data_IF_935682529965
#
_entry.id   IF_935682529965
#
_cell.length_a   1.000
_cell.length_b   1.000
_cell.length_c   1.000
_cell.angle_alpha   90.00
_cell.angle_beta   90.00
_cell.angle_gamma   90.00
#
_symmetry.space_group_name_H-M   'P 1'
#
loop_
_entity.id
_entity.type
_entity.pdbx_description
1 polymer ?
#
# COMPACT_ATOMS: atom_id res chain seq x y z
N UNK A 1 6.14 -19.20 -9.25
CA UNK A 1 4.76 -20.14 -9.16
C UNK A 1 4.09 -19.48 -7.82
N UNK A 2 3.55 -18.48 -7.87
CA UNK A 2 2.68 -17.38 -7.18
C UNK A 2 1.65 -16.72 -7.86
N UNK A 3 1.15 -16.89 -9.01
CA UNK A 3 0.01 -15.93 -10.00
C UNK A 3 -1.28 -16.39 -9.09
N UNK A 4 -1.46 -17.96 -8.56
CA UNK A 4 -2.09 -17.93 -7.79
C UNK A 4 -3.11 -17.75 -6.53
N UNK A 5 -1.72 -16.65 -5.71
CA UNK A 5 -2.40 -16.38 -4.76
C UNK A 5 -2.23 -15.15 -4.58
N UNK A 6 -2.18 -14.24 -6.02
CA UNK A 6 -2.31 -12.61 -6.56
C UNK A 6 -3.58 -13.13 -6.96
N UNK A 7 -3.64 -13.99 -7.96
CA UNK A 7 -5.22 -13.90 -8.43
C UNK A 7 -6.31 -13.89 -7.61
N UNK A 8 -6.25 -14.81 -6.43
CA UNK A 8 -6.99 -14.89 -5.29
C UNK A 8 -7.09 -13.70 -4.55
N UNK A 9 -6.02 -12.98 -3.94
CA UNK A 9 -6.22 -11.67 -3.44
C UNK A 9 -7.10 -10.76 -4.12
N UNK A 10 -6.41 -10.63 -5.62
CA UNK A 10 -7.36 -9.30 -6.30
C UNK A 10 -8.67 -10.12 -6.44
N UNK A 11 -9.31 -11.20 -6.50
CA UNK A 11 -10.41 -11.84 -6.49
C UNK A 11 -11.54 -11.20 -5.43
N UNK A 12 -10.19 -11.23 -4.24
CA UNK A 12 -11.39 -11.04 -2.66
C UNK A 12 -11.46 -9.56 -2.62
N UNK A 13 -10.26 -8.76 -3.63
CA UNK A 13 -10.80 -7.39 -3.40
C UNK A 13 -11.70 -6.72 -4.30
N UNK A 14 -12.12 -7.73 -5.32
CA UNK A 14 -12.77 -7.16 -6.41
C UNK A 14 -14.33 -7.39 -5.60
N UNK A 15 -14.69 -8.99 -4.78
CA UNK A 15 -15.68 -8.97 -4.09
C UNK A 15 -16.17 -7.71 -3.49
N UNK A 16 -14.93 -7.39 -2.68
CA UNK A 16 -15.09 -6.48 -1.73
C UNK A 16 -15.35 -4.87 -2.34
N UNK A 17 -14.90 -4.59 -3.27
CA UNK A 17 -15.50 -3.41 -4.00
C UNK A 17 -16.68 -3.22 -4.43
N UNK A 18 -17.60 -4.36 -5.08
CA UNK A 18 -18.75 -4.31 -5.39
C UNK A 18 -19.56 -3.83 -3.98
N UNK A 19 -19.35 -3.89 -2.85
CA UNK A 19 -19.87 -3.70 -1.50
C UNK A 19 -19.68 -2.21 -0.88
N UNK A 20 -18.89 -2.04 -1.45
CA UNK A 20 -18.34 -0.76 -0.64
C UNK A 20 -17.45 0.14 -1.61
N UNK A 21 -18.37 1.63 -1.32
CA UNK A 21 -18.11 2.81 -2.43
C UNK A 21 -16.55 3.36 -2.39
N UNK A 22 -15.61 2.88 -1.42
CA UNK A 22 -14.06 3.22 -1.55
C UNK A 22 -13.12 2.32 -1.87
N UNK A 23 -11.94 2.43 -1.49
CA UNK A 23 -10.86 1.38 -2.34
C UNK A 23 -10.64 0.58 -1.21
N UNK A 24 -10.19 -0.73 -2.29
CA UNK A 24 -9.75 -1.71 -1.35
C UNK A 24 -8.22 -1.66 -1.03
N UNK A 25 -7.72 -2.49 -0.09
CA UNK A 25 -6.03 -2.33 0.20
C UNK A 25 -5.36 -3.71 -0.17
N UNK A 26 -4.48 -3.76 -0.99
CA UNK A 26 -4.39 -5.02 -1.33
C UNK A 26 -2.24 -5.34 -1.40
N UNK A 27 -1.91 -6.47 -0.79
CA UNK A 27 -0.68 -6.55 -0.27
C UNK A 27 0.38 -7.28 -0.65
N UNK A 28 1.78 -6.60 -1.02
CA UNK A 28 2.31 -7.02 -2.13
C UNK A 28 3.39 -7.69 -0.86
N UNK A 29 3.75 -9.37 -1.22
CA UNK A 29 4.28 -9.86 -1.11
C UNK A 29 5.53 -9.85 0.54
N UNK A 30 5.66 -10.21 1.52
CA UNK A 30 6.19 -9.71 2.46
C UNK A 30 7.68 -9.86 2.46
N UNK A 31 8.42 -11.37 1.10
CA UNK A 31 9.29 -11.62 1.25
C UNK A 31 9.89 -10.53 0.19
N UNK A 32 9.16 -9.87 -0.34
CA UNK A 32 9.95 -8.68 -1.46
C UNK A 32 10.18 -7.21 -0.83
N UNK A 33 9.72 -7.42 0.77
CA UNK A 33 9.95 -6.00 1.13
C UNK A 33 11.35 -5.66 1.54
N UNK A 34 12.52 -6.26 0.93
CA UNK A 34 13.91 -5.37 0.54
C UNK A 34 13.67 -6.01 -0.15
N UNK A 35 13.30 -5.54 -1.67
CA UNK A 35 13.75 -5.77 -3.21
C UNK A 35 13.13 -4.68 -3.25
N UNK A 36 13.41 -3.40 -3.73
CA UNK A 36 12.92 -2.19 -4.47
C UNK A 36 11.70 -2.36 -5.80
N UNK A 37 13.02 -2.71 -6.48
CA UNK A 37 12.54 -3.07 -8.15
C UNK A 37 11.05 -4.17 -8.58
N UNK A 38 11.86 -5.57 -7.73
CA UNK A 38 10.43 -6.54 -7.62
C UNK A 38 8.96 -6.40 -6.75
N UNK A 39 9.30 -5.06 -5.39
CA UNK A 39 8.24 -4.86 -4.94
C UNK A 39 7.14 -3.67 -5.88
N UNK A 40 8.06 -2.98 -6.91
CA UNK A 40 7.10 -2.23 -7.95
C UNK A 40 6.89 -3.17 -9.06
N UNK A 41 7.58 -4.05 -9.22
CA UNK A 41 6.93 -5.15 -10.51
C UNK A 41 5.73 -5.73 -9.93
N UNK A 42 5.89 -6.13 -8.45
CA UNK A 42 4.62 -6.92 -7.97
C UNK A 42 3.82 -6.46 -7.73
N UNK A 43 3.60 -4.86 -7.27
CA UNK A 43 2.42 -3.95 -7.59
C UNK A 43 1.92 -3.54 -8.60
N UNK A 44 2.21 -3.41 -9.47
CA UNK A 44 2.04 -3.25 -11.13
C UNK A 44 1.25 -4.40 -11.48
N UNK A 45 1.40 -5.20 -11.78
CA UNK A 45 1.12 -6.81 -11.58
C UNK A 45 -0.07 -7.02 -10.73
N UNK A 46 0.16 -6.80 -9.46
CA UNK A 46 -1.83 -6.66 -9.02
C UNK A 46 -2.82 -5.90 -9.70
N UNK A 47 -2.03 -4.43 -9.79
CA UNK A 47 -2.71 -3.59 -10.26
C UNK A 47 -3.15 -3.98 -11.88
N UNK A 48 -2.48 -4.23 -12.81
CA UNK A 48 -2.91 -4.94 -14.23
C UNK A 48 -4.10 -6.14 -13.73
N UNK A 49 -4.38 -6.92 -12.91
CA UNK A 49 -4.98 -7.80 -12.91
C UNK A 49 -6.45 -7.28 -12.39
N UNK A 50 -6.47 -6.87 -11.47
CA UNK A 50 -7.46 -5.38 -11.02
C UNK A 50 -8.54 -4.94 -12.23
N UNK A 51 -7.51 -3.87 -13.39
CA UNK A 51 -7.40 -3.93 -14.52
C UNK A 51 -8.25 -4.97 -15.74
N UNK A 52 -7.94 -5.61 -15.70
CA UNK A 52 -8.66 -6.96 -16.32
C UNK A 52 -9.27 -7.43 -16.07
N UNK A 53 -9.74 -6.84 -14.67
CA UNK A 53 -11.37 -7.19 -14.19
C UNK A 53 -12.51 -6.14 -13.74
N UNK A 54 -11.84 -5.20 -14.93
CA UNK A 54 -12.79 -4.04 -15.07
C UNK A 54 -12.60 -2.85 -13.57
N UNK A 55 -11.37 -2.52 -13.08
CA UNK A 55 -11.49 -2.14 -11.66
C UNK A 55 -10.54 -1.00 -12.12
N UNK A 56 -11.10 0.19 -11.61
CA UNK A 56 -10.09 1.46 -11.95
C UNK A 56 -9.09 1.23 -11.06
N UNK A 57 -7.98 1.59 -11.10
CA UNK A 57 -6.46 2.16 -10.12
C UNK A 57 -6.84 3.03 -9.06
N UNK A 58 -7.79 4.01 -9.61
CA UNK A 58 -8.00 4.87 -8.13
C UNK A 58 -8.88 4.01 -7.35
N UNK A 59 -9.06 3.29 -7.11
CA UNK A 59 -9.93 1.97 -6.40
C UNK A 59 -9.30 1.36 -5.21
N UNK A 60 -7.92 1.73 -5.95
CA UNK A 60 -6.67 0.17 -5.38
C UNK A 60 -5.81 1.19 -4.33
N UNK A 61 -5.44 0.30 -3.26
CA UNK A 61 -4.27 0.68 -2.75
C UNK A 61 -3.28 -0.46 -1.94
N UNK A 62 -1.65 -0.32 -2.82
CA UNK A 62 -0.76 -1.15 -2.84
C UNK A 62 -0.46 -0.88 -1.49
N UNK A 63 -0.36 -1.98 -0.69
CA UNK A 63 -0.09 -1.94 0.66
C UNK A 63 1.42 -2.67 0.62
N UNK A 64 2.66 -1.94 1.10
CA UNK A 64 3.81 -2.40 0.83
C UNK A 64 4.84 -2.19 2.70
N UNK A 65 5.17 -2.73 3.27
CA UNK A 65 6.39 -2.75 4.34
C UNK A 65 7.15 -1.32 4.10
N UNK A 66 6.79 -0.65 5.65
CA UNK A 66 7.58 0.09 5.56
C UNK A 66 9.24 0.13 5.81
N UNK A 67 9.53 -0.63 4.94
CA UNK A 67 11.02 -0.81 4.74
C UNK A 67 11.94 0.45 4.30
N UNK A 68 12.96 0.73 4.01
CA UNK A 68 13.62 1.61 3.02
C UNK A 68 13.63 1.41 1.22
N UNK A 69 13.48 0.52 1.04
CA UNK A 69 13.38 -0.38 -0.25
C UNK A 69 11.90 -0.38 -0.90
N UNK A 70 10.74 -0.53 0.27
CA UNK A 70 9.24 -0.35 0.70
C UNK A 70 8.91 1.09 0.14
N UNK A 71 9.71 1.83 0.88
CA UNK A 71 9.08 3.77 0.75
C UNK A 71 9.81 4.31 -0.71
N UNK A 72 11.18 3.56 -1.04
CA UNK A 72 11.29 3.97 -2.34
C UNK A 72 10.69 3.55 -3.82
N UNK A 73 10.32 2.31 -3.21
CA UNK A 73 9.32 1.51 -4.44
C UNK A 73 7.67 2.15 -4.08
N UNK A 74 7.28 2.71 -3.00
CA UNK A 74 5.97 3.72 -2.90
C UNK A 74 6.02 5.09 -3.87
N UNK A 75 7.27 5.62 -3.62
CA UNK A 75 7.40 7.03 -3.96
C UNK A 75 7.67 6.82 -5.81
N UNK A 76 8.38 5.78 -6.31
CA UNK A 76 7.98 5.37 -8.17
C UNK A 76 6.44 5.05 -8.43
N UNK A 77 5.59 4.18 -7.46
CA UNK A 77 4.55 3.98 -7.81
C UNK A 77 3.20 5.17 -7.60
N UNK A 78 4.02 6.11 -6.86
CA UNK A 78 2.98 6.88 -6.70
C UNK A 78 3.13 8.33 -7.97
N UNK A 79 4.31 8.27 -8.34
CA UNK A 79 4.54 9.39 -9.29
C UNK A 79 3.80 8.76 -10.87
N UNK A 80 3.25 7.26 -10.83
CA UNK A 80 2.31 6.63 -11.83
C UNK A 80 1.13 6.58 -11.57
N UNK A 81 0.80 6.90 -10.54
CA UNK A 81 -1.24 7.40 -10.25
C UNK A 81 -1.18 5.74 -9.69
N UNK A 82 0.00 5.12 -8.75
CA UNK A 82 -0.88 3.72 -8.01
C UNK A 82 -0.43 4.09 -6.85
N UNK A 83 -1.30 4.48 -5.87
CA UNK A 83 -1.98 4.80 -4.37
C UNK A 83 -1.43 3.51 -3.55
N UNK A 84 0.18 4.24 -2.70
CA UNK A 84 0.05 3.14 -1.45
C UNK A 84 -0.08 3.57 -0.32
N UNK A 85 -0.14 2.19 0.81
CA UNK A 85 -0.16 2.08 1.77
C UNK A 85 1.07 1.78 2.62
N UNK A 86 1.40 2.56 3.34
CA UNK A 86 2.79 2.05 4.16
C UNK A 86 2.22 1.15 5.06
N UNK A 87 2.62 0.01 5.65
CA UNK A 87 2.19 -0.89 6.81
C UNK A 87 4.12 -1.37 7.33
N UNK A 88 3.71 -1.84 8.49
CA UNK A 88 4.60 -2.25 10.06
C UNK A 88 5.36 -0.92 10.01
N UNK A 89 4.47 -0.07 10.52
CA UNK A 89 5.62 0.83 11.01
C UNK A 89 5.66 1.17 12.43
N UNK A 90 6.75 0.89 12.88
CA UNK A 90 6.91 0.54 14.53
C UNK A 90 8.20 2.40 14.90
N UNK A 91 7.54 2.84 15.74
CA UNK A 91 8.40 4.17 16.50
C UNK A 91 9.70 3.19 16.81
N UNK A 92 10.82 4.11 16.36
CA UNK A 92 12.03 3.47 16.33
C UNK A 92 12.76 3.62 17.71
N UNK A 93 13.05 2.34 18.64
CA UNK A 93 13.10 2.04 20.03
C UNK A 93 14.48 3.18 20.49
N UNK A 94 15.08 3.15 19.65
CA UNK A 94 16.64 4.19 19.95
C UNK A 94 16.68 5.35 18.73
N UNK A 95 16.71 6.65 18.86
CA UNK A 95 17.55 7.90 17.95
C UNK A 95 18.78 7.36 18.02
N UNK A 96 19.11 7.41 16.81
CA UNK A 96 20.39 6.37 16.00
C UNK A 96 20.47 6.95 14.71
N UNK A 97 21.74 6.73 13.63
CA UNK A 97 22.49 7.46 13.06
C UNK A 97 21.55 6.66 11.50
N UNK A 98 21.21 5.51 11.84
CA UNK A 98 20.88 4.86 10.67
C UNK A 98 19.44 4.37 10.61
N UNK A 99 18.75 4.46 9.49
CA UNK A 99 17.41 3.76 9.17
C UNK A 99 17.60 2.15 9.58
N UNK A 100 17.04 1.89 10.28
CA UNK A 100 16.71 0.07 10.20
C UNK A 100 15.26 -0.44 9.64
N UNK A 101 15.17 -1.41 9.47
CA UNK A 101 14.15 -1.45 8.44
C UNK A 101 12.92 -1.62 9.38
N UNK A 102 11.77 -1.06 8.57
CA UNK A 102 10.64 -0.99 9.03
C UNK A 102 10.43 0.69 10.26
N UNK A 103 11.81 1.40 10.44
CA UNK A 103 11.51 2.87 10.72
C UNK A 103 12.08 3.94 10.11
N UNK A 104 10.96 4.74 10.18
CA UNK A 104 11.23 6.43 9.69
C UNK A 104 12.48 6.54 10.42
N UNK A 105 13.17 7.18 8.95
CA UNK A 105 14.69 7.93 10.18
C UNK A 105 14.48 9.70 8.81
N UNK A 106 13.59 9.74 8.13
CA UNK A 106 13.97 10.96 7.33
C UNK A 106 12.86 11.72 7.32
N UNK A 107 12.53 13.02 6.95
CA UNK A 107 11.48 13.94 6.96
C UNK A 107 10.57 13.64 5.44
N UNK A 108 11.57 12.91 4.85
CA UNK A 108 10.83 13.01 3.27
C UNK A 108 10.16 11.65 3.42
N UNK A 109 10.50 10.45 4.46
CA UNK A 109 10.17 9.16 4.66
C UNK A 109 8.80 9.30 5.24
N UNK A 110 8.86 10.62 6.49
CA UNK A 110 7.22 11.11 6.93
C UNK A 110 6.05 11.33 5.63
N UNK A 111 7.18 12.41 4.99
CA UNK A 111 6.07 12.88 4.12
C UNK A 111 5.04 11.46 3.26
N UNK A 112 5.57 10.53 2.85
CA UNK A 112 5.01 9.64 2.22
C UNK A 112 4.22 9.02 2.72
N UNK A 113 4.57 8.79 4.08
CA UNK A 113 3.75 8.54 5.06
C UNK A 113 2.60 8.60 5.63
N UNK A 114 2.85 10.47 5.57
CA UNK A 114 1.57 11.22 6.28
C UNK A 114 1.05 11.51 4.61
N UNK A 115 1.30 10.95 3.72
CA UNK A 115 0.15 10.95 2.43
C UNK A 115 -0.26 10.04 2.25
N UNK A 116 0.09 8.92 2.35
CA UNK A 116 -0.58 7.44 2.31
C UNK A 116 -1.76 7.67 3.75
N UNK A 117 -1.23 8.23 4.73
CA UNK A 117 -2.44 8.07 5.92
C UNK A 117 -3.38 9.59 5.81
N UNK A 118 -2.87 10.69 5.33
CA UNK A 118 -3.83 11.49 4.65
C UNK A 118 -5.04 10.89 3.77
N UNK A 119 -4.51 10.17 3.14
CA UNK A 119 -5.88 8.93 2.41
C UNK A 119 -6.09 8.11 2.81
N UNK A 120 -5.64 7.62 3.78
CA UNK A 120 -6.64 6.72 4.63
C UNK A 120 -7.45 7.25 5.91
N UNK A 121 -6.94 8.40 6.21
CA UNK A 121 -7.90 9.30 7.22
C UNK A 121 -8.58 10.16 7.08
N UNK A 122 -8.61 10.51 5.77
CA UNK A 122 -9.68 11.18 5.26
C UNK A 122 -10.82 10.62 5.38
N UNK A 123 -11.20 9.12 4.76
CA UNK A 123 -11.82 8.28 4.89
C UNK A 123 -11.98 7.24 5.97
N UNK A 124 -11.19 7.36 6.97
CA UNK A 124 -11.45 6.36 8.12
C UNK A 124 -12.49 7.11 8.93
N UNK A 125 -12.36 8.76 9.28
CA UNK A 125 -13.43 9.77 9.24
C UNK A 125 -14.97 9.51 8.89
N UNK A 126 -14.68 9.26 7.64
CA UNK A 126 -15.75 9.39 7.12
C UNK A 126 -16.91 8.13 7.53
N UNK A 127 -15.88 7.07 6.99
CA UNK A 127 -16.87 5.73 8.14
C UNK A 127 -17.03 5.22 9.31
N UNK A 128 -16.14 5.81 10.03
CA UNK A 128 -16.69 5.83 11.47
C UNK A 128 -17.76 6.29 11.86
N UNK A 129 -18.24 7.61 11.24
CA UNK A 129 -19.20 8.16 11.52
C UNK A 129 -20.61 7.59 10.88
N UNK A 130 -20.22 6.59 9.61
CA UNK A 130 -21.72 5.68 8.92
C UNK A 130 -21.93 4.42 10.08
N UNK A 131 -21.17 4.41 11.14
CA UNK A 131 -21.52 3.16 11.39
C UNK A 131 -21.95 3.71 13.20
N UNK A 132 -21.38 4.79 13.32
CA UNK A 132 -21.83 5.16 14.52
C UNK A 132 -23.12 6.29 14.39
N UNK A 133 -23.57 6.17 13.59
CA UNK A 133 -25.33 7.36 13.07
C UNK A 133 -26.22 6.09 13.16
#
# INVERSE_FOLDING_TARGET
>A
MTHACDKLAVNFGAEILKSIPGRVSTEVDARLSFNREKSIEKARHLVALYQEMGIDKSRILIKLASTWEGIRAAEVLEKEGIHCNLTLLFPSPRPGPAPRPGFISSPRSLGVFMTGIRHANRWSHTWWRKIRG
#
